data_IF_433318922810
#
_entry.id   IF_433318922810
#
_cell.length_a   1.000
_cell.length_b   1.000
_cell.length_c   1.000
_cell.angle_alpha   90.00
_cell.angle_beta   90.00
_cell.angle_gamma   90.00
#
_symmetry.space_group_name_H-M   'P 1'
#
loop_
_entity.id
_entity.type
_entity.pdbx_description
1 polymer ?
#
# COMPACT_ATOMS: atom_id res chain seq x y z
N UNK A 1 5.80 -6.58 -10.62
CA UNK A 1 5.08 -5.72 -10.58
C UNK A 1 4.93 -4.67 -9.29
N UNK A 2 4.69 -3.15 -9.36
CA UNK A 2 4.50 -2.15 -8.30
C UNK A 2 3.05 -2.04 -8.24
N UNK A 3 2.81 -2.05 -6.89
CA UNK A 3 1.15 -1.34 -6.66
C UNK A 3 1.58 -0.25 -5.77
N UNK A 4 0.83 0.68 -5.28
CA UNK A 4 0.65 2.04 -4.34
C UNK A 4 -0.66 2.05 -3.98
N UNK A 5 -0.77 2.40 -3.08
CA UNK A 5 -2.19 2.88 -2.57
C UNK A 5 -1.93 3.99 -1.45
N UNK A 6 -2.81 5.14 -0.50
CA UNK A 6 -2.93 6.02 0.21
C UNK A 6 -3.69 5.19 1.48
N UNK A 7 -3.53 5.42 2.30
CA UNK A 7 -5.01 4.80 3.91
C UNK A 7 -4.21 5.80 4.90
N UNK A 8 -5.24 5.92 5.66
CA UNK A 8 -5.37 6.41 6.64
C UNK A 8 -4.94 6.19 8.00
N UNK A 9 -4.62 4.77 7.55
CA UNK A 9 -3.72 4.06 8.80
C UNK A 9 -2.67 4.24 9.06
N UNK A 10 -1.94 4.50 10.47
CA UNK A 10 -0.31 4.40 10.53
C UNK A 10 0.76 3.24 9.95
N UNK A 11 1.34 3.56 9.59
CA UNK A 11 2.61 2.51 8.87
C UNK A 11 2.94 1.48 9.86
N UNK A 12 3.14 1.59 11.34
CA UNK A 12 3.23 0.29 12.08
C UNK A 12 2.01 -0.78 11.89
N UNK A 13 0.75 -0.20 11.90
CA UNK A 13 -0.24 -0.82 11.50
C UNK A 13 -0.41 -1.29 10.36
N UNK A 14 -0.20 -0.30 9.37
CA UNK A 14 -0.04 -1.22 8.12
C UNK A 14 0.63 -2.48 8.08
N UNK A 15 2.16 -2.62 8.58
CA UNK A 15 3.17 -3.42 8.40
C UNK A 15 2.32 -4.58 9.28
N UNK A 16 1.70 -4.36 10.61
CA UNK A 16 1.14 -5.56 11.25
C UNK A 16 0.15 -6.14 10.66
N UNK A 17 -0.88 -5.44 9.93
CA UNK A 17 -1.85 -5.95 9.20
C UNK A 17 -1.05 -7.41 7.69
N UNK A 18 -0.22 -6.63 7.26
CA UNK A 18 0.55 -7.19 6.36
C UNK A 18 1.20 -8.26 7.04
N UNK A 19 1.73 -8.37 7.61
CA UNK A 19 2.48 -9.19 8.61
C UNK A 19 1.25 -10.64 8.80
N UNK A 20 0.14 -10.33 9.54
CA UNK A 20 -1.00 -11.23 8.97
C UNK A 20 -1.42 -11.70 8.49
N UNK A 21 -1.82 -10.90 7.46
CA UNK A 21 -2.48 -11.08 5.97
C UNK A 21 -1.76 -12.59 5.54
N UNK A 22 -0.33 -11.76 5.43
CA UNK A 22 0.31 -12.82 3.75
C UNK A 22 1.03 -14.10 4.96
N UNK A 23 1.60 -13.96 6.38
CA UNK A 23 1.65 -15.18 7.22
C UNK A 23 0.39 -16.27 7.15
N UNK A 24 -0.55 -15.82 7.34
CA UNK A 24 -2.03 -16.89 7.53
C UNK A 24 -2.55 -17.29 6.78
N UNK A 25 -2.71 -16.74 5.31
CA UNK A 25 -3.56 -17.24 4.38
C UNK A 25 -2.35 -18.44 3.56
N UNK A 26 -3.47 -19.60 3.12
CA UNK A 26 -3.39 -20.73 2.40
C UNK A 26 -2.30 -21.32 1.44
N UNK A 27 -1.72 -22.29 2.01
CA UNK A 27 -0.36 -23.15 1.76
C UNK A 27 -0.20 -23.06 0.14
N UNK A 28 -0.79 -22.38 -0.91
CA UNK A 28 -0.13 -22.19 -2.22
C UNK A 28 0.36 -21.02 -2.61
N UNK A 29 -0.30 -20.04 -1.86
CA UNK A 29 0.46 -18.84 -1.91
C UNK A 29 0.80 -17.83 -0.42
N UNK A 30 1.19 -18.72 0.67
CA UNK A 30 1.99 -18.64 1.49
C UNK A 30 3.11 -18.23 1.61
N UNK A 31 3.37 -16.65 2.02
CA UNK A 31 4.75 -15.99 1.74
C UNK A 31 5.44 -15.66 3.42
N UNK A 32 6.30 -16.36 3.75
CA UNK A 32 7.07 -16.74 4.99
C UNK A 32 7.57 -15.24 5.09
N UNK A 33 7.41 -14.45 6.17
CA UNK A 33 8.85 -13.45 6.44
C UNK A 33 9.70 -14.02 6.47
N UNK A 34 10.64 -12.95 6.08
CA UNK A 34 12.44 -13.06 5.55
C UNK A 34 12.70 -12.15 6.45
N UNK A 35 12.56 -10.49 5.89
CA UNK A 35 13.10 -9.43 7.14
C UNK A 35 11.70 -8.73 7.40
N UNK A 36 12.00 -8.01 8.70
CA UNK A 36 11.45 -6.74 9.36
C UNK A 36 12.29 -5.79 9.43
N UNK A 37 11.78 -4.57 8.85
CA UNK A 37 12.66 -3.12 9.20
C UNK A 37 11.58 -2.27 9.32
N UNK A 38 11.81 -1.05 10.20
CA UNK A 38 10.95 0.10 10.99
C UNK A 38 9.74 0.91 9.99
N UNK A 39 10.05 0.30 8.56
CA UNK A 39 9.12 1.06 7.00
C UNK A 39 9.23 -0.26 6.19
N UNK A 40 9.23 -1.28 6.10
CA UNK A 40 9.03 -2.53 5.45
C UNK A 40 9.59 -3.70 5.84
N UNK A 41 8.79 -4.68 5.47
CA UNK A 41 8.57 -6.20 5.35
C UNK A 41 9.04 -6.74 4.08
N UNK A 42 9.32 -7.71 4.16
CA UNK A 42 9.65 -8.90 3.07
C UNK A 42 9.48 -10.36 3.50
N UNK A 43 8.55 -10.99 2.35
CA UNK A 43 8.42 -11.95 2.48
C UNK A 43 9.01 -12.62 1.20
N UNK A 44 9.20 -14.34 1.46
CA UNK A 44 9.11 -15.30 0.51
C UNK A 44 8.45 -16.52 0.43
N UNK A 45 7.99 -16.92 -0.75
CA UNK A 45 7.15 -17.90 -1.51
C UNK A 45 8.17 -19.24 -1.12
N UNK A 46 7.44 -20.22 -1.65
CA UNK A 46 7.99 -21.84 -1.52
C UNK A 46 8.98 -21.64 -3.22
N UNK A 47 8.92 -21.03 -4.07
CA UNK A 47 8.94 -21.62 -5.65
C UNK A 47 10.42 -20.05 -5.54
N UNK A 48 10.49 -19.96 -4.66
CA UNK A 48 11.75 -18.52 -4.83
C UNK A 48 10.64 -16.94 -5.32
N UNK A 49 9.23 -17.12 -5.22
CA UNK A 49 8.58 -15.75 -4.80
C UNK A 49 8.88 -14.69 -3.99
N UNK A 50 8.54 -13.59 -4.24
CA UNK A 50 8.98 -12.61 -3.34
C UNK A 50 8.03 -11.40 -3.43
N UNK A 51 7.79 -11.07 -2.51
CA UNK A 51 6.88 -9.86 -2.20
C UNK A 51 7.73 -9.17 -1.28
N UNK A 52 7.11 -7.76 -0.97
CA UNK A 52 7.77 -6.29 -0.29
C UNK A 52 6.81 -5.64 0.17
N UNK A 53 6.30 -5.32 1.35
CA UNK A 53 5.28 -4.57 1.71
C UNK A 53 6.57 -3.32 2.33
N UNK A 54 6.04 -2.17 1.62
CA UNK A 54 6.93 -0.90 2.24
C UNK A 54 5.77 0.39 2.51
N UNK A 55 6.12 1.13 3.10
CA UNK A 55 5.20 2.78 4.19
C UNK A 55 6.15 3.54 4.01
N UNK A 56 5.40 4.59 3.61
CA UNK A 56 5.74 5.96 4.14
C UNK A 56 5.04 7.17 4.69
N UNK A 57 5.10 7.55 5.96
CA UNK A 57 4.75 8.77 6.47
C UNK A 57 4.04 9.81 5.90
N UNK A 58 2.66 10.21 5.48
CA UNK A 58 2.47 11.18 5.17
C UNK A 58 1.55 11.99 6.00
N UNK A 59 1.59 13.31 5.29
CA UNK A 59 0.27 14.24 6.52
C UNK A 59 -0.99 14.22 6.27
N UNK A 60 -1.52 13.40 5.55
CA UNK A 60 -2.65 12.72 4.77
C UNK A 60 -2.77 11.35 5.44
N UNK A 61 -1.86 10.46 5.89
CA UNK A 61 -2.01 8.74 6.08
C UNK A 61 -0.44 8.29 5.91
N UNK A 62 -0.59 7.17 5.41
CA UNK A 62 0.57 6.52 4.78
C UNK A 62 0.62 6.23 3.36
N UNK A 63 1.60 6.12 2.80
CA UNK A 63 1.64 5.75 1.38
C UNK A 63 1.66 4.09 1.59
N UNK A 64 1.82 3.43 0.61
CA UNK A 64 1.93 2.02 0.99
C UNK A 64 1.97 1.48 -0.58
N UNK A 65 3.50 0.82 -0.44
CA UNK A 65 3.95 0.49 -1.81
C UNK A 65 3.72 -1.61 -1.76
N UNK A 66 3.68 -1.68 -2.59
CA UNK A 66 3.63 -3.62 -2.69
C UNK A 66 4.43 -3.52 -4.20
N UNK A 67 5.81 -4.13 -3.75
CA UNK A 67 6.74 -4.99 -5.13
C UNK A 67 6.47 -6.26 -5.10
N UNK A 68 6.62 -7.16 -5.73
CA UNK A 68 6.35 -8.35 -6.35
C UNK A 68 6.88 -9.35 -7.49
N UNK A 69 7.40 -10.45 -7.32
CA UNK A 69 7.46 -11.50 -8.13
C UNK A 69 6.29 -12.53 -7.83
N UNK A 70 5.47 -12.11 -8.77
CA UNK A 70 4.18 -13.32 -8.34
C UNK A 70 3.20 -13.10 -7.59
N UNK A 71 2.71 -12.61 -6.49
CA UNK A 71 2.05 -11.95 -5.70
C UNK A 71 0.96 -11.14 -5.97
N UNK A 72 0.36 -10.54 -6.89
CA UNK A 72 -0.03 -9.12 -7.79
C UNK A 72 -1.67 -9.57 -7.06
N UNK A 73 -2.53 -10.58 -6.84
CA UNK A 73 -3.75 -10.71 -6.87
C UNK A 73 -3.68 -10.15 -5.46
N UNK A 74 -2.57 -10.81 -4.52
CA UNK A 74 -2.56 -10.80 -3.15
C UNK A 74 -1.80 -9.37 -3.09
N UNK A 75 -1.77 -8.91 -2.99
CA UNK A 75 -1.17 -7.28 -3.14
C UNK A 75 -2.20 -6.76 -3.14
N UNK A 76 -3.10 -6.41 -4.36
CA UNK A 76 -3.89 -6.01 -4.41
C UNK A 76 -5.26 -6.47 -3.33
N UNK A 77 -5.49 -7.13 -3.00
CA UNK A 77 -6.35 -8.10 -1.96
C UNK A 77 -6.16 -7.20 -0.30
N UNK A 78 -5.02 -7.56 -0.40
CA UNK A 78 -4.28 -6.70 1.00
C UNK A 78 -4.68 -5.20 1.02
N UNK A 79 -4.28 -5.02 0.01
CA UNK A 79 -4.73 -2.90 -0.05
C UNK A 79 -6.67 -2.68 -0.10
N UNK A 80 -6.98 -3.96 -0.74
CA UNK A 80 -8.65 -3.31 -0.56
C UNK A 80 -9.02 -3.64 1.36
N UNK A 81 -8.35 -4.49 1.73
CA UNK A 81 -8.05 -3.93 3.70
C UNK A 81 -7.76 -3.06 4.29
N UNK A 82 -7.10 -2.05 3.65
CA UNK A 82 -6.62 -1.00 4.29
C UNK A 82 -7.44 0.17 4.19
N UNK A 83 -8.52 0.39 4.05
CA UNK A 83 -9.24 1.04 3.44
C UNK A 83 -8.50 2.25 2.67
N UNK A 84 -8.14 1.93 1.24
CA UNK A 84 -7.29 2.61 0.73
C UNK A 84 -8.29 4.52 0.61
N UNK A 85 -7.46 5.54 0.82
CA UNK A 85 -8.46 6.21 0.18
C UNK A 85 -8.55 6.47 -1.57
N UNK A 86 -9.09 7.26 -2.00
CA UNK A 86 -9.42 7.55 -3.40
C UNK A 86 -8.10 8.10 -3.87
N UNK A 87 -7.62 7.82 -5.15
CA UNK A 87 -6.30 9.00 -5.56
C UNK A 87 -7.50 10.32 -5.68
N UNK A 88 -6.62 11.02 -4.74
CA UNK A 88 -6.70 12.63 -4.74
C UNK A 88 -5.84 12.73 -6.04
N UNK A 89 -6.86 13.22 -6.93
CA UNK A 89 -5.90 13.64 -8.23
C UNK A 89 -4.98 14.66 -7.83
N UNK A 90 -4.15 15.03 -8.41
CA UNK A 90 -3.37 16.01 -7.78
C UNK A 90 -4.00 17.27 -7.92
N UNK A 91 -4.62 18.21 -7.16
CA UNK A 91 -5.33 19.10 -7.02
C UNK A 91 -4.08 20.67 -7.06
N UNK A 92 -3.54 20.44 -8.00
CA UNK A 92 -2.37 21.63 -8.16
C UNK A 92 -2.55 22.39 -9.61
N UNK A 93 -3.68 23.38 -9.31
CA UNK A 93 -3.54 24.60 -10.17
C UNK A 93 -4.62 24.72 -10.86
N UNK A 94 -5.58 25.36 -10.74
CA UNK A 94 -6.11 26.63 -10.86
C UNK A 94 -6.99 27.88 -10.76
N UNK A 95 -7.29 27.85 -9.47
CA UNK A 95 -7.29 28.82 -8.53
C UNK A 95 -6.96 30.20 -8.98
N UNK A 96 -7.47 30.29 -10.18
CA UNK A 96 -7.91 31.97 -10.36
C UNK A 96 -8.12 32.25 -12.13
N UNK A 97 -9.50 32.33 -12.29
CA UNK A 97 -10.35 32.80 -12.63
C UNK A 97 -11.85 32.95 -13.04
N UNK A 98 -12.52 33.99 -12.17
CA UNK A 98 -13.92 34.79 -12.50
C UNK A 98 -14.13 35.36 -11.93
N UNK A 99 -13.50 36.81 -11.56
CA UNK A 99 -14.37 37.91 -10.42
C UNK A 99 -14.53 38.49 -12.01
N UNK A 100 -16.07 38.72 -11.91
CA UNK A 100 -17.08 39.69 -12.35
C UNK A 100 -18.69 39.19 -12.58
N UNK A 101 -19.13 39.40 -11.52
CA UNK A 101 -20.50 39.97 -11.59
C UNK A 101 -20.19 41.73 -12.13
N UNK A 102 -20.72 42.40 -12.71
CA UNK A 102 -22.63 42.57 -12.28
C UNK A 102 -22.69 43.46 -13.92
N UNK A 103 -24.16 43.08 -14.28
CA UNK A 103 -24.89 44.19 -15.18
C UNK A 103 -24.62 45.76 -14.58
#
# INVERSE_FOLDING_TARGET
>A
MLQEITTPMPPAEVLAAAKQFFTRRSPIYAAFLEKEGPTYLTFRGQGGEELVIGVSATDGGTIVRGSTYLFDQQIARFFSTLDPRPDTELDTGMTNMTSAGTA
#
